data_IF_901107073640
#
_entry.id   IF_901107073640
#
_cell.length_a   1.000
_cell.length_b   1.000
_cell.length_c   1.000
_cell.angle_alpha   90.00
_cell.angle_beta   90.00
_cell.angle_gamma   90.00
#
_symmetry.space_group_name_H-M   'P 1'
#
loop_
_entity.id
_entity.type
_entity.pdbx_description
1 polymer ?
#
# COMPACT_ATOMS: atom_id res chain seq x y z
N UNK A 1 -0.53 -30.96 -3.46
CA UNK A 1 -1.62 -29.61 -3.77
C UNK A 1 -1.61 -29.00 -5.04
N UNK A 2 -2.59 -29.44 -5.68
CA UNK A 2 -2.59 -28.85 -7.49
C UNK A 2 -2.10 -27.58 -7.44
N UNK A 3 -0.81 -27.29 -8.05
CA UNK A 3 -0.10 -25.84 -8.50
C UNK A 3 -1.01 -25.08 -9.01
N UNK A 4 -2.04 -24.77 -9.20
CA UNK A 4 -2.88 -23.98 -9.49
C UNK A 4 -3.53 -23.09 -8.43
N UNK A 5 -3.39 -24.06 -7.32
CA UNK A 5 -4.37 -23.29 -5.77
C UNK A 5 -3.02 -22.20 -5.19
N UNK A 6 -2.11 -22.73 -5.53
CA UNK A 6 -0.93 -22.21 -5.02
C UNK A 6 -0.90 -20.47 -5.58
N UNK A 7 -0.67 -20.47 -6.44
CA UNK A 7 -0.86 -19.19 -7.39
C UNK A 7 -2.02 -18.28 -7.70
N UNK A 8 -3.18 -19.17 -7.59
CA UNK A 8 -4.51 -18.35 -6.73
C UNK A 8 -4.13 -17.34 -6.27
N UNK A 9 -4.03 -17.73 -4.83
CA UNK A 9 -3.62 -17.41 -3.15
C UNK A 9 -2.30 -16.75 -3.14
N UNK A 10 -1.26 -16.40 -4.01
CA UNK A 10 -0.66 -15.61 -4.30
C UNK A 10 -1.03 -14.13 -4.86
N UNK A 11 -1.29 -14.35 -6.57
CA UNK A 11 -2.05 -13.86 -6.93
C UNK A 11 -3.27 -12.79 -6.00
N UNK A 12 -4.01 -13.47 -4.94
CA UNK A 12 -5.09 -12.69 -4.18
C UNK A 12 -4.34 -12.19 -3.23
N UNK A 13 -3.16 -12.65 -2.47
CA UNK A 13 -2.44 -11.82 -1.37
C UNK A 13 -1.71 -10.39 -2.33
N UNK A 14 -1.76 -10.75 -3.68
CA UNK A 14 -0.70 -9.47 -3.66
C UNK A 14 -2.24 -8.47 -4.60
N UNK A 15 -3.34 -8.87 -4.70
CA UNK A 15 -4.18 -7.82 -4.98
C UNK A 15 -4.65 -7.33 -3.65
N UNK A 16 -4.75 -7.83 -2.37
CA UNK A 16 -5.14 -7.67 -1.45
C UNK A 16 -4.09 -6.55 -0.71
N UNK A 17 -2.72 -6.87 -1.10
CA UNK A 17 -2.01 -5.65 -0.67
C UNK A 17 -1.99 -4.09 -1.52
N UNK A 18 -2.13 -4.96 -2.82
CA UNK A 18 -2.52 -3.42 -3.71
C UNK A 18 -3.84 -2.42 -3.14
N UNK A 19 -4.92 -3.27 -2.87
CA UNK A 19 -6.30 -2.70 -2.58
C UNK A 19 -5.64 -2.03 -1.08
N UNK A 20 -5.13 -2.96 -0.11
CA UNK A 20 -4.76 -2.03 1.49
C UNK A 20 -3.67 -0.91 0.79
N UNK A 21 -2.87 -0.72 0.11
CA UNK A 21 -1.61 0.79 -0.21
C UNK A 21 -2.95 1.51 -0.77
N UNK A 22 -3.79 0.94 -1.76
CA UNK A 22 -4.47 2.29 -2.48
C UNK A 22 -5.23 2.78 -0.51
N UNK A 23 -5.84 2.25 -0.35
CA UNK A 23 -6.46 2.75 0.65
C UNK A 23 -5.79 3.75 1.64
N UNK A 24 -4.22 3.12 1.92
CA UNK A 24 -3.56 4.14 3.00
C UNK A 24 -3.48 5.38 1.98
N UNK A 25 -2.92 5.20 0.65
CA UNK A 25 -2.89 6.65 -0.39
C UNK A 25 -3.87 7.50 0.09
N UNK A 26 -5.06 7.12 -0.04
CA UNK A 26 -6.28 7.85 0.26
C UNK A 26 -6.76 8.35 1.08
N UNK A 27 -5.82 7.62 2.57
CA UNK A 27 -5.80 8.53 3.94
C UNK A 27 -5.10 9.04 4.10
N UNK A 28 -3.61 9.13 2.90
CA UNK A 28 -2.64 9.71 3.54
C UNK A 28 -2.82 11.48 2.68
N UNK A 29 -3.46 11.25 1.86
CA UNK A 29 -4.05 12.42 0.95
C UNK A 29 -5.48 13.29 1.80
N UNK A 30 -5.81 12.46 2.51
CA UNK A 30 -6.88 13.16 3.66
C UNK A 30 -6.18 13.87 4.42
N UNK A 31 -5.27 13.31 4.89
CA UNK A 31 -4.90 13.25 5.86
C UNK A 31 -3.99 14.75 6.22
N UNK A 32 -4.74 16.05 7.45
CA UNK A 32 -4.37 17.18 7.81
C UNK A 32 -3.25 17.64 8.79
N UNK A 33 -2.81 16.57 9.63
CA UNK A 33 -1.88 16.47 10.24
C UNK A 33 -0.56 15.60 10.07
N UNK A 34 0.51 15.99 10.32
CA UNK A 34 2.11 15.41 10.39
C UNK A 34 1.79 13.87 10.80
N UNK A 35 1.47 14.11 12.38
CA UNK A 35 1.39 12.90 13.07
C UNK A 35 0.87 11.27 11.81
N UNK A 36 -0.69 12.06 11.76
CA UNK A 36 -1.54 11.10 11.11
C UNK A 36 -0.67 10.70 9.73
N UNK A 37 0.21 11.20 9.03
CA UNK A 37 1.07 10.86 7.83
C UNK A 37 1.83 10.64 7.46
N UNK A 38 2.68 10.44 9.48
CA UNK A 38 3.88 9.43 9.52
C UNK A 38 3.63 7.92 10.46
N UNK A 39 1.58 7.89 10.77
CA UNK A 39 1.63 6.65 11.12
C UNK A 39 1.21 5.93 9.92
N UNK A 40 0.48 6.55 9.21
CA UNK A 40 0.31 5.75 8.14
C UNK A 40 1.43 5.60 6.97
N UNK A 41 2.85 6.38 7.09
CA UNK A 41 3.97 5.48 6.28
C UNK A 41 4.51 4.69 7.34
N UNK A 42 4.19 4.74 8.10
CA UNK A 42 5.00 3.61 9.30
C UNK A 42 4.22 2.37 8.82
N UNK A 43 2.96 2.46 9.01
CA UNK A 43 2.11 1.33 8.38
C UNK A 43 2.44 0.86 7.11
N UNK A 44 2.73 1.83 6.10
CA UNK A 44 3.00 1.40 4.79
C UNK A 44 4.00 0.29 4.63
N UNK A 45 5.07 0.40 5.85
CA UNK A 45 6.67 0.40 5.76
C UNK A 45 6.71 -1.01 6.53
N UNK A 46 5.88 -1.05 7.58
CA UNK A 46 5.41 -2.56 8.12
C UNK A 46 4.49 -3.35 7.57
N UNK A 47 3.70 -3.12 6.42
CA UNK A 47 2.79 -3.54 5.21
C UNK A 47 3.76 -4.21 4.12
N UNK A 48 4.73 -3.72 3.57
CA UNK A 48 5.21 -3.47 1.82
C UNK A 48 7.01 -2.75 2.31
N UNK A 49 7.66 -3.36 2.96
CA UNK A 49 9.30 -3.54 3.44
C UNK A 49 10.34 -2.94 2.42
N UNK A 50 9.31 -3.74 1.05
CA UNK A 50 10.29 -3.48 0.30
C UNK A 50 10.02 -2.26 -0.76
N UNK A 51 8.96 -1.80 -0.38
CA UNK A 51 8.26 -0.37 -0.78
C UNK A 51 8.54 0.83 -0.49
N UNK A 52 9.37 1.65 -0.85
CA UNK A 52 10.03 2.92 -0.42
C UNK A 52 8.51 3.76 -0.26
N UNK A 53 8.72 4.72 0.23
CA UNK A 53 8.08 6.05 0.96
C UNK A 53 7.72 6.83 -0.20
N UNK A 54 8.59 7.41 -0.97
CA UNK A 54 8.85 8.11 -2.72
C UNK A 54 8.23 7.29 -3.51
N UNK A 55 8.21 5.97 -3.51
CA UNK A 55 7.61 4.85 -4.75
C UNK A 55 6.03 5.16 -4.04
N UNK A 56 5.90 5.09 -2.59
CA UNK A 56 4.71 5.48 -2.31
C UNK A 56 3.69 6.35 -2.41
N UNK A 57 4.43 7.70 -2.67
CA UNK A 57 3.80 8.47 -2.68
C UNK A 57 3.67 9.25 -4.48
N UNK A 58 4.23 8.66 -5.40
CA UNK A 58 4.37 9.07 -6.45
C UNK A 58 2.97 8.90 -7.23
N UNK A 59 2.29 7.64 -7.13
CA UNK A 59 0.75 7.76 -7.95
C UNK A 59 0.06 8.90 -7.55
N UNK A 60 0.37 9.82 -6.13
CA UNK A 60 -0.82 10.70 -5.21
C UNK A 60 -0.37 11.75 -6.18
N UNK A 61 0.59 12.08 -7.17
CA UNK A 61 1.72 13.20 -7.66
C UNK A 61 1.09 12.95 -8.89
N UNK A 62 0.88 12.42 -9.25
CA UNK A 62 0.09 11.85 -11.23
C UNK A 62 -1.31 12.91 -11.23
N UNK A 63 -2.06 12.92 -9.98
CA UNK A 63 -2.97 13.32 -9.89
C UNK A 63 -3.72 15.00 -9.85
N UNK A 64 -2.51 15.91 -10.31
CA UNK A 64 -2.62 16.78 -9.97
C UNK A 64 -1.81 17.38 -11.29
#
# INVERSE_FOLDING_TARGET
MKKGRIRQTELHRRQKRREKLKKLRAKFALAKNNEEKERILEKVRRMAPWLLSTEFLKPLEKEK
#
